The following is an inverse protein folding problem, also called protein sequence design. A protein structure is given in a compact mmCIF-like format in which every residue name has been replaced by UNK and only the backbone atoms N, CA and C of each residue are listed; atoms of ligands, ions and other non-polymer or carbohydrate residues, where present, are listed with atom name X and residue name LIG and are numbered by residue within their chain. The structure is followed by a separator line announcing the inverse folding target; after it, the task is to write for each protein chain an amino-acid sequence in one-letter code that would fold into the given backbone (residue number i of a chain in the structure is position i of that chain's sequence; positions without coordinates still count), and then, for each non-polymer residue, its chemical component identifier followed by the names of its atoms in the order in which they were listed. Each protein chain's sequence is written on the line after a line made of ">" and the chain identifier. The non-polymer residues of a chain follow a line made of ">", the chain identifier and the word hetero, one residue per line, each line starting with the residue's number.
data_IF_158636889035
#
_entry.id   IF_158636889035
#
_cell.length_a   1.000
_cell.length_b   1.000
_cell.length_c   1.000
_cell.angle_alpha   90.00
_cell.angle_beta   90.00
_cell.angle_gamma   90.00
#
_symmetry.space_group_name_H-M   'P 1'
#
loop_
_entity.id
_entity.type
_entity.pdbx_description
1 polymer ?
#
# COMPACT_ATOMS: atom_id res chain seq x y z
N UNK A 1 -10.94 -29.33 4.28
CA UNK A 1 -10.19 -28.86 3.33
C UNK A 1 -9.28 -28.36 4.63
N UNK A 2 -8.37 -27.89 5.10
CA UNK A 2 -7.29 -26.96 6.03
C UNK A 2 -7.80 -25.71 5.96
N UNK A 3 -8.28 -25.12 6.98
CA UNK A 3 -8.24 -23.57 7.28
C UNK A 3 -6.73 -23.10 7.34
N UNK A 4 -6.28 -21.65 6.30
CA UNK A 4 -5.11 -21.13 6.76
C UNK A 4 -5.24 -19.55 6.91
N UNK A 5 -4.05 -18.96 7.56
CA UNK A 5 -4.07 -17.56 7.30
C UNK A 5 -3.53 -17.35 5.49
N UNK A 6 -3.71 -16.33 4.93
CA UNK A 6 -2.95 -15.70 3.56
C UNK A 6 -2.39 -14.67 4.07
N UNK A 7 -1.29 -14.50 4.03
CA UNK A 7 -0.59 -12.81 3.77
C UNK A 7 -0.54 -12.89 2.12
N UNK A 8 -1.06 -11.85 1.77
CA UNK A 8 -0.82 -11.06 0.72
C UNK A 8 -0.70 -9.17 0.18
N UNK A 9 -0.28 -8.99 -0.66
CA UNK A 9 -0.84 -7.85 -1.14
C UNK A 9 -1.19 -7.21 -2.38
N UNK A 10 -0.94 -6.59 -2.89
CA UNK A 10 -1.16 -5.65 -3.98
C UNK A 10 -0.54 -7.08 -5.16
N UNK A 11 -1.34 -7.72 -5.65
CA UNK A 11 -0.46 -8.62 -6.63
C UNK A 11 -0.72 -8.54 -7.86
N UNK A 12 -1.19 -6.64 -8.28
CA UNK A 12 -1.21 -6.63 -9.93
C UNK A 12 -0.44 -5.73 -9.97
N UNK A 13 0.50 -4.90 -8.69
CA UNK A 13 1.23 -4.06 -9.16
C UNK A 13 2.79 -5.07 -9.88
N UNK A 14 2.77 -4.13 -10.67
CA UNK A 14 4.28 -4.12 -11.23
C UNK A 14 5.17 -3.16 -11.21
N UNK A 15 6.08 -3.47 -11.51
CA UNK A 15 7.38 -2.53 -11.42
C UNK A 15 7.58 -1.70 -12.26
N UNK A 16 7.47 -0.45 -12.12
CA UNK A 16 7.93 0.80 -13.38
C UNK A 16 8.37 0.31 -14.78
N UNK A 17 9.50 -0.26 -14.62
CA UNK A 17 10.27 -0.34 -15.87
C UNK A 17 9.74 -1.74 -16.61
N UNK A 18 8.98 -2.70 -16.01
CA UNK A 18 8.98 -4.32 -16.59
C UNK A 18 7.70 -4.50 -15.49
N UNK A 19 6.88 -5.08 -16.66
CA UNK A 19 5.68 -6.18 -16.39
C UNK A 19 5.96 -7.25 -15.34
N UNK A 20 6.63 -7.15 -14.00
CA UNK A 20 7.32 -8.07 -12.95
C UNK A 20 6.60 -7.50 -11.66
N UNK A 21 6.74 -8.46 -10.35
CA UNK A 21 6.22 -8.54 -9.46
C UNK A 21 6.68 -7.25 -8.56
N UNK A 22 6.14 -5.72 -8.55
CA UNK A 22 6.72 -4.95 -7.35
C UNK A 22 6.57 -5.44 -5.86
N UNK A 23 5.81 -5.86 -5.25
CA UNK A 23 5.37 -6.24 -4.06
C UNK A 23 5.67 -7.49 -3.34
N UNK A 24 6.32 -8.55 -4.49
CA UNK A 24 6.77 -9.91 -3.90
C UNK A 24 7.37 -9.71 -2.49
N UNK A 25 8.29 -9.15 -2.86
CA UNK A 25 9.60 -8.80 -1.53
C UNK A 25 9.25 -8.24 -0.37
N UNK A 26 8.18 -7.08 -0.62
CA UNK A 26 7.29 -6.99 0.56
C UNK A 26 6.40 -7.62 1.55
N UNK A 27 5.64 -8.49 0.79
CA UNK A 27 4.72 -9.50 1.08
C UNK A 27 6.00 -10.53 1.63
N UNK A 28 6.85 -10.87 1.27
CA UNK A 28 7.46 -12.07 2.30
C UNK A 28 8.29 -11.79 3.07
N UNK A 29 8.91 -10.17 3.53
CA UNK A 29 8.75 -9.60 4.23
C UNK A 29 8.10 -9.17 5.42
N UNK A 30 6.88 -8.94 5.11
CA UNK A 30 5.86 -9.19 6.41
C UNK A 30 5.27 -10.33 6.53
N UNK A 31 5.21 -11.21 6.15
CA UNK A 31 4.82 -12.25 6.42
C UNK A 31 6.12 -13.17 7.06
N UNK A 32 7.39 -12.95 6.99
CA UNK A 32 8.56 -13.56 7.95
C UNK A 32 8.21 -12.35 8.96
N UNK A 33 7.53 -11.38 9.18
CA UNK A 33 7.92 -10.32 10.44
C UNK A 33 6.35 -11.15 11.35
N UNK A 34 5.28 -11.26 10.88
CA UNK A 34 4.24 -11.99 11.34
C UNK A 34 4.08 -13.06 11.55
N UNK A 35 4.34 -14.37 10.64
CA UNK A 35 3.89 -15.50 10.41
C UNK A 35 4.14 -16.45 11.83
N UNK A 36 4.79 -15.97 12.77
CA UNK A 36 5.06 -16.64 14.05
C UNK A 36 4.22 -16.28 15.19
N UNK A 37 4.10 -15.22 15.63
CA UNK A 37 2.87 -14.85 16.04
C UNK A 37 1.49 -14.84 15.63
N UNK A 38 1.06 -14.68 14.29
CA UNK A 38 -0.53 -15.50 13.90
C UNK A 38 -0.63 -16.78 14.34
N UNK A 39 0.38 -17.54 13.69
CA UNK A 39 0.61 -19.29 13.85
C UNK A 39 0.30 -19.63 15.71
N UNK A 40 1.05 -18.87 16.17
CA UNK A 40 0.91 -19.24 17.69
C UNK A 40 -0.46 -18.50 18.11
N UNK A 41 -0.87 -17.64 17.97
CA UNK A 41 -1.95 -17.53 18.21
C UNK A 41 -3.40 -17.89 17.85
N UNK A 42 -2.94 -18.70 16.75
CA UNK A 42 -4.53 -19.00 15.82
C UNK A 42 -4.01 -20.33 15.69
N UNK A 43 -3.34 -21.28 15.70
CA UNK A 43 -2.71 -22.69 15.60
C UNK A 43 -2.90 -22.94 14.17
N UNK A 44 -3.23 -22.14 13.14
CA UNK A 44 -3.60 -22.30 11.72
C UNK A 44 -2.55 -22.08 10.89
N UNK A 45 -1.81 -22.71 9.93
CA UNK A 45 -0.48 -22.63 8.81
C UNK A 45 -0.80 -20.89 8.40
N UNK A 46 0.42 -20.22 8.46
CA UNK A 46 0.49 -19.43 7.84
C UNK A 46 1.15 -19.15 6.14
N UNK A 47 0.76 -18.93 5.44
CA UNK A 47 1.30 -19.16 3.97
C UNK A 47 0.73 -17.73 3.30
N UNK A 48 1.67 -17.64 1.97
CA UNK A 48 1.76 -16.67 1.25
C UNK A 48 0.96 -16.83 0.22
N UNK A 49 0.30 -15.67 -0.64
CA UNK A 49 -0.11 -15.48 -2.21
C UNK A 49 0.83 -14.56 -2.55
N UNK A 50 1.58 -14.80 -3.83
CA UNK A 50 2.19 -13.75 -4.51
C UNK A 50 2.04 -14.48 -5.54
N UNK A 51 1.87 -12.86 -6.43
CA UNK A 51 2.81 -12.99 -7.83
C UNK A 51 4.20 -13.00 -8.03
N UNK A 52 4.84 -14.46 -8.48
CA UNK A 52 5.76 -14.91 -8.59
C UNK A 52 6.31 -15.12 -9.88
N UNK A 53 7.15 -14.92 -10.66
CA UNK A 53 7.37 -15.19 -11.79
C UNK A 53 8.30 -16.25 -11.75
N UNK A 54 9.05 -16.83 -10.64
CA UNK A 54 9.69 -18.34 -10.62
C UNK A 54 9.38 -19.50 -9.70
N UNK A 55 7.84 -19.26 -10.08
CA UNK A 55 7.49 -20.51 -9.15
C UNK A 55 5.81 -20.43 -8.94
N UNK A 56 5.30 -21.28 -8.30
CA UNK A 56 3.66 -21.37 -8.42
C UNK A 56 3.17 -20.39 -7.15
N UNK A 57 2.21 -19.29 -8.23
CA UNK A 57 1.80 -17.81 -7.90
C UNK A 57 0.70 -17.39 -8.27
N UNK A 58 0.05 -16.72 -8.03
CA UNK A 58 -1.17 -15.84 -8.21
C UNK A 58 -0.54 -15.33 -10.35
N UNK A 59 -1.07 -15.98 -11.12
CA UNK A 59 -1.58 -15.87 -12.20
C UNK A 59 -1.50 -14.43 -12.94
N UNK A 60 -1.05 -13.76 -12.36
CA UNK A 60 -1.25 -12.19 -12.73
C UNK A 60 -1.16 -11.97 -14.22
N UNK A 61 -0.57 -12.36 -14.90
CA UNK A 61 -0.36 -11.81 -16.42
C UNK A 61 -1.92 -12.79 -17.29
N UNK A 62 -2.20 -13.81 -16.24
CA UNK A 62 -3.34 -14.58 -16.95
C UNK A 62 -4.47 -13.50 -16.49
N UNK A 63 -4.04 -13.06 -15.17
CA UNK A 63 -5.61 -12.01 -14.62
C UNK A 63 -5.58 -10.23 -15.52
N UNK A 64 -4.44 -10.09 -15.78
CA UNK A 64 -5.10 -9.35 -17.11
C UNK A 64 -5.07 -9.33 -18.04
N UNK A 65 -5.40 -10.54 -18.47
CA UNK A 65 -5.69 -10.84 -20.15
C UNK A 65 -7.69 -11.28 -19.78
N UNK A 66 -7.51 -11.70 -18.49
CA UNK A 66 -9.31 -12.59 -18.44
C UNK A 66 -9.89 -10.57 -18.03
N UNK A 67 -9.06 -9.61 -17.33
CA UNK A 67 -9.59 -8.62 -16.92
C UNK A 67 -9.36 -7.70 -18.17
N UNK A 68 -9.23 -7.60 -19.21
CA UNK A 68 -9.03 -7.13 -20.29
C UNK A 68 -7.87 -6.01 -20.39
N UNK A 69 -7.47 -5.84 -19.09
CA UNK A 69 -6.28 -4.91 -18.75
C UNK A 69 -4.83 -5.01 -19.13
N UNK A 70 -4.06 -3.97 -20.08
CA UNK A 70 -2.21 -3.88 -20.56
C UNK A 70 -1.75 -4.31 -19.26
N UNK A 71 -0.77 -5.40 -19.50
CA UNK A 71 0.03 -5.72 -18.65
C UNK A 71 1.63 -4.38 -17.95
N UNK A 72 0.82 -3.28 -17.63
CA UNK A 72 1.92 -2.63 -17.06
C UNK A 72 1.08 -1.19 -16.29
N UNK A 73 1.49 -0.43 -15.99
CA UNK A 73 1.62 0.61 -15.08
C UNK A 73 0.26 0.50 -15.20
N UNK A 74 -0.30 1.17 -16.66
CA UNK A 74 -1.52 1.82 -16.76
C UNK A 74 -2.44 0.90 -16.49
N UNK A 75 -2.53 -0.53 -17.04
CA UNK A 75 -3.66 -1.35 -16.74
C UNK A 75 -3.71 -1.85 -15.18
N UNK A 76 -2.65 -1.26 -14.47
CA UNK A 76 -2.46 -1.73 -12.94
C UNK A 76 -3.62 -0.24 -12.14
N UNK A 77 -3.04 0.63 -12.57
CA UNK A 77 -4.07 1.99 -12.35
C UNK A 77 -5.32 1.67 -12.70
N UNK A 78 -6.15 0.98 -13.84
CA UNK A 78 -7.38 0.83 -14.44
C UNK A 78 -7.90 -0.35 -13.46
N UNK A 79 -7.32 -1.07 -12.76
CA UNK A 79 -7.79 -2.26 -12.08
C UNK A 79 -7.54 -2.10 -10.64
N UNK A 80 -6.43 -0.58 -9.93
CA UNK A 80 -6.77 -0.95 -8.89
C UNK A 80 -7.37 -0.59 -8.15
N UNK A 81 -8.41 0.14 -8.57
CA UNK A 81 -10.05 0.54 -7.66
C UNK A 81 -10.74 -0.06 -8.78
N UNK A 82 -10.96 -0.66 -9.72
CA UNK A 82 -11.91 -0.41 -10.76
C UNK A 82 -13.56 -1.08 -10.56
N UNK A 83 -14.23 -0.91 -10.57
CA UNK A 83 -15.67 -1.24 -9.92
C UNK A 83 -16.33 -2.63 -10.65
N UNK A 84 -15.99 -3.38 -11.52
CA UNK A 84 -15.96 -4.40 -11.57
C UNK A 84 -15.18 -4.99 -12.48
N UNK A 85 -15.20 -6.53 -12.56
CA UNK A 85 -14.11 -7.54 -12.92
C UNK A 85 -15.11 -8.41 -13.83
N UNK A 86 -14.56 -8.87 -14.93
CA UNK A 86 -14.95 -10.34 -15.48
C UNK A 86 -15.36 -11.50 -14.63
N UNK A 87 -16.11 -12.19 -14.84
CA UNK A 87 -16.56 -13.67 -13.91
C UNK A 87 -14.98 -14.26 -14.13
N UNK A 88 -14.24 -14.34 -15.46
CA UNK A 88 -13.29 -15.25 -15.41
C UNK A 88 -11.86 -14.89 -14.32
N UNK A 89 -11.69 -13.54 -14.16
CA UNK A 89 -10.86 -12.76 -13.37
C UNK A 89 -11.06 -12.76 -11.77
N UNK A 90 -12.19 -12.74 -11.75
CA UNK A 90 -13.41 -12.73 -10.05
C UNK A 90 -13.08 -14.20 -9.63
N UNK A 91 -12.99 -15.67 -10.91
CA UNK A 91 -12.58 -16.93 -10.39
C UNK A 91 -11.19 -16.73 -10.27
N UNK A 92 -10.33 -16.58 -10.85
CA UNK A 92 -8.83 -16.74 -11.10
C UNK A 92 -8.36 -16.13 -9.44
N UNK A 93 -9.07 -15.13 -8.93
CA UNK A 93 -8.91 -14.22 -7.72
C UNK A 93 -9.44 -14.95 -6.34
N UNK A 94 -10.94 -15.41 -6.35
CA UNK A 94 -11.69 -16.43 -5.68
C UNK A 94 -10.62 -17.48 -5.19
N UNK A 95 -10.04 -18.33 -6.52
CA UNK A 95 -9.40 -19.70 -6.42
C UNK A 95 -7.47 -19.22 -5.50
N UNK A 96 -7.50 -18.34 -5.71
CA UNK A 96 -6.04 -17.68 -4.77
C UNK A 96 -6.52 -17.87 -3.51
N UNK A 97 -7.77 -17.27 -3.00
CA UNK A 97 -7.88 -17.35 -1.61
C UNK A 97 -8.93 -17.93 -1.18
N UNK A 98 -8.66 -19.11 -1.90
CA UNK A 98 -9.60 -20.31 -1.46
C UNK A 98 -9.26 -20.72 -0.14
N UNK A 99 -9.82 -21.32 1.22
CA UNK A 99 -9.68 -22.10 2.12
C UNK A 99 -9.16 -21.29 3.28
N UNK A 100 -9.37 -19.56 2.78
CA UNK A 100 -8.25 -18.60 3.26
C UNK A 100 -9.65 -18.60 5.08
N UNK A 101 -9.04 -18.57 6.29
CA UNK A 101 -9.76 -18.13 7.14
C UNK A 101 -9.98 -16.76 7.69
N UNK A 102 -8.20 -15.92 6.98
CA UNK A 102 -8.39 -14.63 7.06
C UNK A 102 -7.30 -14.11 6.42
N UNK A 103 -7.36 -12.94 5.47
CA UNK A 103 -6.62 -12.59 4.61
C UNK A 103 -5.90 -11.20 5.39
N UNK A 104 -4.52 -11.40 5.48
CA UNK A 104 -3.62 -10.53 6.29
C UNK A 104 -3.05 -9.49 4.85
N UNK A 105 -3.16 -8.74 4.51
CA UNK A 105 -2.89 -7.73 3.26
C UNK A 105 -1.54 -6.58 3.67
N UNK A 106 -0.28 -6.90 3.28
CA UNK A 106 0.32 -5.75 3.09
C UNK A 106 0.07 -4.86 1.46
N UNK A 107 -0.41 -3.87 2.00
CA UNK A 107 -0.94 -2.93 0.94
C UNK A 107 -1.88 -2.96 -0.40
N UNK A 108 -3.11 -3.90 0.25
CA UNK A 108 -4.18 -4.51 -1.32
C UNK A 108 -4.23 -3.74 -1.94
N UNK A 109 -4.61 -3.87 -3.02
CA UNK A 109 -5.30 -3.20 -4.10
C UNK A 109 -6.51 -3.09 -3.82
N UNK A 110 -7.56 -1.46 -3.99
CA UNK A 110 -9.05 -1.85 -3.65
C UNK A 110 -10.19 -2.74 -4.12
N UNK A 111 -10.10 -3.15 -5.17
CA UNK A 111 -10.71 -4.14 -6.09
C UNK A 111 -10.58 -5.34 -5.27
N UNK A 112 -9.12 -5.76 -4.53
CA UNK A 112 -9.43 -6.88 -4.05
C UNK A 112 -9.77 -7.44 -2.48
N UNK A 113 -9.76 -5.78 -1.80
CA UNK A 113 -10.75 -5.77 -0.49
C UNK A 113 -12.28 -5.88 -1.20
N UNK A 114 -12.82 -4.94 -2.06
CA UNK A 114 -14.08 -5.38 -2.34
C UNK A 114 -14.18 -6.67 -2.94
N UNK A 115 -13.30 -7.41 -3.64
CA UNK A 115 -13.62 -9.07 -3.84
C UNK A 115 -13.85 -9.64 -2.82
N UNK A 116 -12.88 -9.81 -1.89
CA UNK A 116 -12.40 -9.73 -0.61
C UNK A 116 -14.11 -10.20 0.25
N UNK A 117 -14.23 -8.69 0.17
CA UNK A 117 -15.67 -8.44 1.20
C UNK A 117 -16.82 -8.93 0.40
N UNK A 118 -16.93 -9.38 -0.89
CA UNK A 118 -17.94 -9.76 -1.37
C UNK A 118 -18.01 -11.42 -1.52
N UNK A 119 -16.67 -12.23 -1.03
CA UNK A 119 -16.80 -13.40 -0.91
C UNK A 119 -16.75 -13.98 0.53
N UNK A 120 -17.08 -13.05 1.35
CA UNK A 120 -17.03 -13.20 2.76
C UNK A 120 -15.89 -13.76 3.65
N UNK A 121 -15.31 -13.38 2.85
CA UNK A 121 -13.48 -13.34 3.50
C UNK A 121 -13.08 -12.36 4.47
N UNK A 122 -12.77 -12.67 5.32
CA UNK A 122 -12.33 -11.40 6.60
C UNK A 122 -10.93 -11.27 6.20
N UNK A 123 -10.47 -9.49 5.83
CA UNK A 123 -9.21 -9.42 5.48
C UNK A 123 -9.04 -8.01 6.43
N UNK A 124 -7.66 -7.85 6.74
CA UNK A 124 -6.93 -6.88 7.72
C UNK A 124 -5.70 -6.02 6.77
N UNK A 125 -6.02 -5.39 5.84
CA UNK A 125 -5.21 -4.75 5.14
C UNK A 125 -3.99 -4.03 6.15
N UNK A 126 -2.79 -4.02 5.99
CA UNK A 126 -2.00 -3.20 6.53
C UNK A 126 -0.88 -2.31 5.68
N UNK A 127 -0.54 -0.69 6.08
CA UNK A 127 0.19 -0.21 5.62
C UNK A 127 1.28 0.16 6.14
N UNK A 128 2.83 0.51 5.69
CA UNK A 128 4.12 0.84 6.68
C UNK A 128 3.37 2.62 7.07
N UNK A 129 3.16 2.74 8.39
CA UNK A 129 2.53 4.43 8.78
C UNK A 129 3.39 5.28 8.10
N UNK A 130 2.78 6.59 7.82
CA UNK A 130 3.78 7.78 8.16
C UNK A 130 4.89 8.30 9.12
N UNK A 131 4.58 7.79 10.12
CA UNK A 131 5.59 8.07 11.22
C UNK A 131 6.64 6.98 11.01
N UNK A 132 8.07 7.60 10.83
CA UNK A 132 9.00 6.52 10.48
C UNK A 132 10.38 7.44 11.64
N UNK A 133 10.18 8.27 12.39
CA UNK A 133 10.95 8.72 12.78
C UNK A 133 11.37 8.50 14.38
N UNK A 134 10.14 7.10 14.88
CA UNK A 134 10.38 6.49 16.10
C UNK A 134 10.71 5.00 16.45
N UNK A 135 11.66 4.42 17.15
CA UNK A 135 11.97 3.64 17.08
C UNK A 135 11.54 2.03 16.43
N UNK A 136 10.11 2.26 16.77
CA UNK A 136 8.96 1.04 16.35
C UNK A 136 8.71 0.86 15.31
N UNK A 137 8.59 0.12 14.28
CA UNK A 137 7.45 -0.33 12.89
C UNK A 137 5.98 0.10 13.15
N UNK A 138 5.59 0.97 12.67
CA UNK A 138 3.87 1.34 12.45
C UNK A 138 3.27 1.17 11.63
N UNK A 139 2.02 0.10 11.62
CA UNK A 139 1.19 -0.09 10.63
C UNK A 139 -0.08 1.24 11.18
N UNK A 140 -0.49 1.45 9.79
CA UNK A 140 -1.92 1.80 9.20
C UNK A 140 -2.54 0.85 8.86
N UNK A 141 -3.41 0.58 9.43
CA UNK A 141 -4.52 -0.61 9.62
C UNK A 141 -6.01 -0.67 8.69
N UNK A 142 -6.63 -0.87 8.08
CA UNK A 142 -7.97 -1.24 7.53
C UNK A 142 -8.40 -2.53 7.14
N UNK A 143 -9.48 -2.66 7.28
CA UNK A 143 -10.59 -3.71 7.54
C UNK A 143 -12.01 -3.24 7.02
N UNK A 144 -13.07 -4.64 6.88
CA UNK A 144 -13.96 -4.11 6.24
C UNK A 144 -15.16 -4.59 7.63
N UNK A 145 -14.36 -5.08 8.50
CA UNK A 145 -15.27 -6.19 9.61
C UNK A 145 -15.06 -4.92 11.08
N UNK A 146 -16.05 -4.26 11.43
CA UNK A 146 -16.25 -3.38 12.75
C UNK A 146 -15.65 -4.10 13.99
N UNK A 147 -16.05 -5.40 14.23
CA UNK A 147 -15.78 -6.20 15.49
C UNK A 147 -14.00 -6.25 15.33
N UNK A 148 -13.23 -6.91 14.17
CA UNK A 148 -12.01 -6.72 14.14
C UNK A 148 -11.32 -5.52 13.89
N UNK A 149 -11.75 -4.20 13.76
CA UNK A 149 -11.49 -2.70 13.83
C UNK A 149 -11.55 -2.47 15.56
N UNK A 150 -12.58 -2.88 16.06
CA UNK A 150 -13.04 -2.27 17.84
C UNK A 150 -11.87 -3.31 18.68
N UNK A 151 -11.41 -4.95 18.18
CA UNK A 151 -10.13 -5.23 18.68
C UNK A 151 -9.03 -4.50 18.59
N UNK A 152 -8.70 -4.18 17.02
CA UNK A 152 -7.50 -3.76 16.80
C UNK A 152 -6.88 -1.96 17.76
N UNK A 153 -8.36 -1.09 17.46
CA UNK A 153 -8.41 0.04 18.03
C UNK A 153 -7.75 -0.22 19.58
N UNK A 154 -7.73 -1.19 20.27
CA UNK A 154 -6.76 -1.03 21.57
C UNK A 154 -5.46 -0.97 21.57
N UNK A 155 -4.73 -1.18 19.98
CA UNK A 155 -3.53 -1.24 20.19
C UNK A 155 -3.43 0.12 19.45
N UNK A 156 -3.98 1.15 19.43
CA UNK A 156 -3.70 2.24 18.88
C UNK A 156 -2.77 3.14 19.72
N UNK A 157 -1.97 3.66 18.31
CA UNK A 157 -1.14 4.79 19.04
C UNK A 157 -1.53 6.19 19.18
N UNK A 158 -1.52 6.89 20.36
CA UNK A 158 -2.02 8.10 19.95
C UNK A 158 -0.42 9.53 19.39
N UNK A 159 -1.03 10.18 18.75
CA UNK A 159 -0.25 10.95 18.36
C UNK A 159 1.18 11.80 19.20
N UNK A 160 0.36 11.82 21.07
CA UNK A 160 1.37 12.16 21.77
C UNK A 160 2.38 11.59 21.86
N UNK A 161 2.48 9.81 21.72
CA UNK A 161 3.47 8.87 21.79
C UNK A 161 4.68 9.27 21.33
N UNK A 162 4.44 10.11 19.80
CA UNK A 162 5.08 10.54 18.82
C UNK A 162 5.56 11.79 18.95
N UNK A 163 5.03 12.72 19.48
CA UNK A 163 5.73 13.87 19.63
C UNK A 163 6.86 14.08 20.24
N UNK A 164 7.51 13.54 21.73
CA UNK A 164 8.79 13.69 22.01
C UNK A 164 9.91 13.27 21.07
N UNK A 165 10.06 12.08 19.82
CA UNK A 165 10.29 11.81 18.48
C UNK A 165 10.52 12.61 17.56
N UNK A 166 9.60 13.49 17.36
CA UNK A 166 9.59 14.76 16.74
C UNK A 166 10.42 15.79 17.01
N UNK A 167 10.67 16.08 18.27
CA UNK A 167 10.79 17.17 18.43
C UNK A 167 12.49 16.68 18.90
N UNK A 168 12.79 15.40 18.79
CA UNK A 168 14.09 15.21 19.12
C UNK A 168 14.57 15.22 17.89
N UNK A 169 13.88 14.31 16.70
CA UNK A 169 14.42 14.99 14.99
C UNK A 169 14.65 16.55 14.35
N UNK A 170 13.39 16.96 15.21
CA UNK A 170 13.30 18.79 14.84
C UNK A 170 14.72 19.71 15.39
N UNK A 171 15.30 19.04 16.71
CA UNK A 171 16.29 19.41 17.61
C UNK A 171 17.44 18.91 17.49
N UNK A 172 17.55 17.95 16.52
CA UNK A 172 19.11 17.24 15.52
C UNK A 172 19.12 18.10 14.70
N UNK A 173 17.87 18.55 13.50
CA UNK A 173 18.07 19.08 12.39
C UNK A 173 18.52 20.75 12.76
N UNK A 174 17.84 20.77 14.02
CA UNK A 174 18.43 22.64 14.24
C UNK A 174 19.53 22.90 14.72
N UNK A 175 20.39 21.59 15.02
CA UNK A 175 22.01 21.79 14.78
C UNK A 175 22.70 21.75 13.96
N UNK A 176 22.05 21.57 12.10
CA UNK A 176 22.58 21.33 10.91
C UNK A 176 22.04 22.42 10.09
N UNK A 177 23.35 23.05 10.07
CA UNK A 177 22.74 25.08 9.67
C UNK A 177 22.96 24.24 8.17
N UNK A 178 21.58 24.65 7.63
CA UNK A 178 21.42 24.57 5.94
C UNK A 178 22.49 24.61 5.01
N UNK A 179 23.07 23.98 3.86
CA UNK A 179 24.20 24.33 3.57
C UNK A 179 24.30 25.58 2.56
N UNK A 180 22.74 26.14 2.65
CA UNK A 180 22.47 27.43 1.63
C UNK A 180 21.39 28.25 2.56
N UNK A 181 21.37 29.77 2.52
CA UNK A 181 19.81 30.07 2.90
C UNK A 181 18.79 29.34 2.17
N UNK A 182 17.64 29.50 2.81
CA UNK A 182 16.50 29.35 2.31
C UNK A 182 16.10 30.81 2.11
N UNK A 183 15.38 30.84 0.79
CA UNK A 183 14.77 32.05 0.51
C UNK A 183 13.30 32.14 -0.30
N UNK A 184 13.03 30.78 -0.72
CA UNK A 184 11.77 30.49 -0.99
C UNK A 184 10.77 30.06 -0.42
N UNK A 185 9.34 30.94 -0.09
CA UNK A 185 8.43 30.77 0.77
C UNK A 185 7.56 29.77 0.98
N UNK A 186 7.93 28.98 0.09
CA UNK A 186 7.09 27.55 -0.01
C UNK A 186 7.86 26.74 -0.51
N UNK A 187 7.96 25.13 0.06
CA UNK A 187 8.58 23.98 -0.07
C UNK A 187 7.62 23.20 -0.49
N UNK A 188 7.91 22.38 -2.10
CA UNK A 188 7.28 21.21 -2.60
C UNK A 188 8.41 20.28 -2.70
N UNK A 189 7.59 19.29 -1.96
CA UNK A 189 8.27 17.93 -1.60
C UNK A 189 7.87 17.12 -2.93
N UNK A 190 8.60 16.82 -3.82
CA UNK A 190 8.54 15.09 -4.66
C UNK A 190 7.80 13.55 -4.28
N UNK A 191 7.11 13.00 -5.11
CA UNK A 191 6.83 11.19 -4.70
C UNK A 191 7.21 10.88 -5.90
N UNK A 192 7.47 9.69 -5.41
CA UNK A 192 7.86 8.38 -6.58
C UNK A 192 6.30 9.14 -7.81
N UNK A 193 6.85 8.77 -9.28
CA UNK A 193 6.06 8.67 -10.14
C UNK A 193 5.00 7.55 -10.23
N UNK A 194 4.95 6.63 -9.73
CA UNK A 194 4.33 5.62 -9.41
C UNK A 194 3.39 4.72 -8.18
N UNK A 195 3.29 5.60 -7.60
CA UNK A 195 2.35 4.92 -6.17
C UNK A 195 1.11 4.96 -6.28
N UNK A 196 0.25 4.37 -5.42
CA UNK A 196 -1.10 4.09 -5.29
C UNK A 196 -1.90 4.98 -4.52
N UNK A 197 -0.80 5.83 -3.92
CA UNK A 197 -1.21 7.37 -3.08
C UNK A 197 -2.12 8.34 -4.29
N UNK A 198 -1.34 8.37 -5.09
CA UNK A 198 -1.48 9.04 -6.61
C UNK A 198 -2.37 8.47 -7.18
N UNK A 199 -2.84 7.46 -7.45
CA UNK A 199 -4.42 7.10 -8.13
C UNK A 199 -5.45 7.35 -7.56
N UNK A 200 -6.32 8.17 -8.57
CA UNK A 200 -7.71 8.63 -8.20
C UNK A 200 -8.56 8.08 -9.27
N UNK A 201 -9.61 7.78 -9.22
CA UNK A 201 -10.74 7.61 -10.60
C UNK A 201 -9.98 6.91 -11.91
N UNK A 202 -8.98 5.82 -11.17
CA UNK A 202 -8.96 5.02 -12.59
C UNK A 202 -7.43 5.74 -13.06
N UNK A 203 -6.95 6.88 -12.54
CA UNK A 203 -5.98 7.63 -12.95
C UNK A 203 -5.16 7.77 -12.09
N UNK A 204 -3.75 8.01 -12.56
CA UNK A 204 -2.49 8.33 -11.50
C UNK A 204 -1.93 10.01 -12.52
N UNK A 205 -2.30 10.40 -10.66
CA UNK A 205 -1.77 11.57 -10.80
C UNK A 205 -0.42 12.37 -10.59
N UNK A 206 -0.18 13.31 -11.24
CA UNK A 206 1.13 13.94 -11.02
C UNK A 206 1.29 15.55 -10.62
N UNK A 207 2.12 16.00 -10.44
CA UNK A 207 2.14 17.46 -9.77
C UNK A 207 1.59 18.35 -11.21
N UNK A 208 1.51 18.07 -12.18
CA UNK A 208 0.62 18.77 -13.15
C UNK A 208 -0.90 19.08 -13.71
N UNK A 209 -1.29 17.90 -13.12
CA UNK A 209 -2.82 18.36 -12.48
C UNK A 209 -3.12 19.22 -11.08
N UNK A 210 -2.34 19.53 -11.09
CA UNK A 210 -2.55 21.04 -10.00
C UNK A 210 -2.06 22.23 -9.99
N UNK A 211 -1.30 21.98 -11.25
CA UNK A 211 -0.50 23.26 -11.41
C UNK A 211 -1.41 24.68 -11.42
N UNK A 212 -2.57 25.02 -11.55
CA UNK A 212 -3.73 26.05 -11.57
C UNK A 212 -3.71 26.35 -9.38
N UNK A 213 -4.16 25.15 -9.10
CA UNK A 213 -4.08 25.27 -7.38
C UNK A 213 -2.91 25.87 -6.90
N UNK A 214 -1.49 24.73 -7.38
CA UNK A 214 -0.30 25.69 -7.11
C UNK A 214 -0.03 26.88 -7.45
N UNK A 215 -0.20 27.75 -8.59
CA UNK A 215 -0.01 29.07 -8.60
C UNK A 215 -0.82 29.42 -7.79
N UNK A 216 -2.05 29.33 -7.80
CA UNK A 216 -2.86 30.20 -6.77
C UNK A 216 -2.02 30.35 -5.77
N UNK A 217 -1.79 29.32 -5.03
CA UNK A 217 -1.28 29.16 -3.46
C UNK A 217 -0.01 29.69 -3.67
N UNK A 218 0.88 29.68 -4.60
CA UNK A 218 2.31 30.29 -4.76
C UNK A 218 2.41 32.03 -5.24
N UNK A 219 1.36 32.04 -5.93
CA UNK A 219 1.59 33.37 -6.67
C UNK A 219 2.12 33.05 -7.74
N UNK A 220 2.15 34.06 -8.74
CA UNK A 220 2.42 34.46 -9.84
C UNK A 220 4.22 34.36 -10.10
N UNK A 221 4.42 35.25 -9.26
CA UNK A 221 5.95 35.51 -8.85
C UNK A 221 6.15 34.87 -8.02
N UNK A 222 5.31 33.66 -7.35
CA UNK A 222 6.03 33.09 -6.04
C UNK A 222 6.99 31.99 -6.65
N UNK A 223 8.25 31.95 -5.46
CA UNK A 223 9.53 31.03 -5.73
C UNK A 223 9.29 29.86 -4.76
N UNK A 224 9.56 28.38 -5.44
CA UNK A 224 9.49 27.15 -4.64
C UNK A 224 10.46 26.59 -4.46
N UNK A 225 11.19 25.94 -3.26
CA UNK A 225 11.81 24.91 -3.50
C UNK A 225 11.67 23.47 -3.66
N UNK A 226 12.20 22.72 -4.42
CA UNK A 226 12.02 21.84 -4.98
C UNK A 226 12.68 20.91 -4.17
N UNK A 227 12.39 19.89 -3.67
CA UNK A 227 12.50 18.74 -3.02
C UNK A 227 12.20 17.51 -4.18
N UNK A 228 13.15 17.02 -4.49
CA UNK A 228 12.21 15.62 -5.19
C UNK A 228 12.82 14.47 -4.55
N UNK A 229 11.97 13.87 -4.92
CA UNK A 229 11.72 12.20 -3.88
C UNK A 229 13.41 11.77 -4.20
N UNK A 230 13.76 11.42 -2.71
CA UNK A 230 14.85 10.15 -3.07
C UNK A 230 15.08 8.99 -3.82
#
# INVERSE_FOLDING_TARGET
>A
MSRRILISGDLLRPQEEAFRPAQRDNIRWFHRLVRRPLAAATGLPVETVLWDHLGPGFDTPGFYAAAGATPDVEGWVSLFDAPALTAEAIGMMAAAYADAAVVVGFELAEIQKRLLTHLGITWIDVNIHPYRFGPDLLFAIATAEPEVMAQLRRHHADDLVFEPWADLLAATVSRMPPHRPITEPCLVVGQTRVDRALIRDGRLLDLSHFGPALREAVGEEGRVLFKAHP
#
